data_IF_712327987415
#
_entry.id   IF_712327987415
#
_cell.length_a   1.000
_cell.length_b   1.000
_cell.length_c   1.000
_cell.angle_alpha   90.00
_cell.angle_beta   90.00
_cell.angle_gamma   90.00
#
_symmetry.space_group_name_H-M   'P 1'
#
loop_
_entity.id
_entity.type
_entity.pdbx_description
1 polymer ?
#
# COMPACT_ATOMS: atom_id res chain seq x y z
N UNK A 1 9.94 -16.77 9.59
CA UNK A 1 10.09 -16.74 7.51
C UNK A 1 9.70 -15.43 7.17
N UNK A 2 10.86 -14.70 6.93
CA UNK A 2 10.65 -13.18 6.15
C UNK A 2 10.66 -13.43 4.95
N UNK A 3 9.35 -13.16 3.95
CA UNK A 3 9.03 -13.34 2.81
C UNK A 3 9.65 -12.19 2.40
N UNK A 4 10.92 -12.16 1.01
CA UNK A 4 11.63 -11.12 0.52
C UNK A 4 10.63 -10.02 -0.28
N UNK A 5 9.95 -9.01 -0.24
CA UNK A 5 9.81 -7.91 -0.99
C UNK A 5 10.50 -8.21 -2.22
N UNK A 6 9.56 -8.18 -3.43
CA UNK A 6 10.38 -7.32 -4.58
C UNK A 6 10.57 -5.80 -4.32
N UNK A 7 11.84 -5.81 -3.98
CA UNK A 7 13.12 -4.18 -4.26
C UNK A 7 13.11 -4.35 -5.25
N UNK A 8 12.59 -3.80 -6.22
CA UNK A 8 12.95 -3.12 -7.45
C UNK A 8 13.20 -1.90 -7.90
N UNK A 9 14.33 -1.45 -7.93
CA UNK A 9 15.03 0.09 -8.25
C UNK A 9 13.44 1.01 -7.11
N UNK A 10 14.03 0.51 -6.03
CA UNK A 10 12.86 2.00 -5.03
C UNK A 10 11.49 2.18 -5.28
N UNK A 11 10.77 0.64 -5.94
CA UNK A 11 9.70 0.24 -5.86
C UNK A 11 8.88 -0.83 -4.96
N UNK A 12 8.48 -1.11 -4.29
CA UNK A 12 7.45 -1.80 -3.68
C UNK A 12 5.94 -2.24 -3.76
N UNK A 13 5.73 -3.89 -3.91
CA UNK A 13 4.12 -3.78 -4.12
C UNK A 13 3.40 -3.70 -2.12
N UNK A 14 1.93 -3.21 -2.56
CA UNK A 14 1.69 -3.22 -1.37
C UNK A 14 0.62 -4.49 -1.53
N UNK A 15 0.02 -4.44 0.05
CA UNK A 15 -1.27 -5.89 -0.12
C UNK A 15 -2.07 -4.91 -0.11
N UNK A 16 -2.83 -5.05 -1.39
CA UNK A 16 -3.93 -3.91 -1.66
C UNK A 16 -5.34 -4.64 -1.13
N UNK A 17 -5.57 -5.90 -0.56
CA UNK A 17 -6.66 -6.29 -0.10
C UNK A 17 -7.00 -5.76 1.28
N UNK A 18 -5.56 -5.95 2.02
CA UNK A 18 -5.48 -5.41 3.20
C UNK A 18 -5.29 -3.62 3.33
N UNK A 19 -4.86 -2.49 2.03
CA UNK A 19 -5.33 -1.21 2.29
C UNK A 19 -6.35 -0.96 1.77
N UNK A 20 -7.38 -1.29 1.12
CA UNK A 20 -9.00 -1.38 1.25
C UNK A 20 -9.61 -2.35 2.12
N UNK A 21 -9.24 -2.94 3.25
CA UNK A 21 -9.75 -3.75 4.18
C UNK A 21 -9.77 -2.29 5.63
N UNK A 22 -8.21 -1.77 5.74
CA UNK A 22 -7.91 -0.60 6.33
C UNK A 22 -9.01 0.65 6.27
N UNK A 23 -9.03 0.94 4.77
CA UNK A 23 -9.53 2.11 4.58
C UNK A 23 -11.31 1.51 4.87
N UNK A 24 -12.05 0.40 4.47
CA UNK A 24 -13.16 0.23 4.74
C UNK A 24 -13.79 -0.03 6.51
N UNK A 25 -12.77 -0.34 7.05
CA UNK A 25 -13.23 -0.57 8.47
C UNK A 25 -13.26 1.12 8.92
N UNK A 26 -12.38 2.29 8.61
CA UNK A 26 -13.09 3.21 9.12
C UNK A 26 -13.84 3.77 7.84
N UNK A 27 -14.92 3.48 7.24
CA UNK A 27 -15.68 3.61 6.72
C UNK A 27 -15.34 4.83 5.62
N UNK A 28 -14.73 4.54 4.78
CA UNK A 28 -13.96 5.54 3.80
C UNK A 28 -13.92 5.12 2.85
N UNK A 29 -14.21 5.82 1.47
CA UNK A 29 -14.17 5.70 0.10
C UNK A 29 -13.17 5.79 -0.25
N UNK A 30 -12.69 5.90 -1.68
CA UNK A 30 -11.00 6.37 -1.59
C UNK A 30 -10.56 7.96 -1.64
N UNK A 31 -12.00 8.64 -2.04
CA UNK A 31 -11.82 10.08 -2.07
C UNK A 31 -12.01 10.75 -0.50
N UNK A 32 -12.53 9.87 0.81
CA UNK A 32 -12.29 10.20 1.88
C UNK A 32 -11.30 10.08 2.49
N UNK A 33 -10.71 9.03 1.93
CA UNK A 33 -9.20 8.67 2.75
C UNK A 33 -8.09 9.84 2.36
N UNK A 34 -8.36 10.21 0.63
CA UNK A 34 -7.67 10.97 0.60
C UNK A 34 -7.77 12.38 0.51
N UNK A 35 -8.86 12.74 1.20
CA UNK A 35 -9.18 13.99 2.16
C UNK A 35 -8.52 13.77 3.63
N UNK A 36 -8.85 12.61 4.38
CA UNK A 36 -8.65 12.46 5.81
C UNK A 36 -6.76 12.71 5.30
N UNK A 37 -5.89 11.97 4.09
CA UNK A 37 -4.32 11.98 4.47
C UNK A 37 -4.25 13.52 4.26
N UNK A 38 -4.86 14.30 3.33
CA UNK A 38 -4.74 16.08 3.26
C UNK A 38 -4.71 17.03 4.19
N UNK A 39 -5.71 16.58 4.95
CA UNK A 39 -6.25 17.31 6.44
C UNK A 39 -5.22 17.43 7.32
N UNK A 40 -4.04 15.73 7.18
CA UNK A 40 -3.25 15.22 7.77
C UNK A 40 -1.71 15.67 7.82
N UNK A 41 -1.55 16.18 6.17
CA UNK A 41 -0.33 16.40 5.58
C UNK A 41 0.25 15.45 5.48
N UNK A 42 -0.25 14.39 4.79
CA UNK A 42 0.49 12.94 3.68
C UNK A 42 0.20 13.32 2.77
N UNK A 43 0.85 13.43 1.94
CA UNK A 43 0.87 13.66 0.92
C UNK A 43 0.23 12.13 -0.33
N UNK A 44 -1.05 11.66 -0.25
CA UNK A 44 -1.32 10.50 -0.89
C UNK A 44 -2.53 11.28 -1.34
N UNK A 45 -2.18 11.38 -3.01
CA UNK A 45 -3.20 11.75 -3.97
C UNK A 45 -4.32 10.53 -4.04
N UNK A 46 -5.78 10.91 -4.64
CA UNK A 46 -6.59 9.97 -4.83
C UNK A 46 -5.95 8.56 -5.82
N UNK A 47 -5.37 9.40 -6.77
CA UNK A 47 -4.67 8.53 -8.28
C UNK A 47 -3.77 7.73 -7.47
N UNK A 48 -3.07 7.85 -6.51
CA UNK A 48 -2.24 6.96 -5.67
C UNK A 48 -2.63 5.80 -4.87
N UNK A 49 -3.74 6.34 -4.06
CA UNK A 49 -4.89 5.52 -3.13
C UNK A 49 -5.02 4.34 -4.36
N UNK A 50 -5.79 5.03 -5.76
CA UNK A 50 -6.44 3.92 -6.27
C UNK A 50 -5.33 2.96 -7.21
N UNK A 51 -4.41 3.67 -7.65
CA UNK A 51 -3.16 2.70 -8.17
C UNK A 51 -2.94 1.73 -7.11
N UNK A 52 -2.68 1.96 -5.63
CA UNK A 52 -2.09 1.22 -5.08
C UNK A 52 -3.06 -0.10 -4.52
N UNK A 53 -4.30 0.42 -4.35
CA UNK A 53 -5.52 -0.71 -4.23
C UNK A 53 -5.99 -1.56 -5.27
N UNK A 54 -5.34 -1.26 -6.37
CA UNK A 54 -5.52 -1.91 -7.72
C UNK A 54 -3.95 -2.93 -8.17
N UNK A 55 -3.59 -2.89 -6.84
CA UNK A 55 -1.70 -3.79 -7.02
C UNK A 55 -0.92 -3.55 -7.70
N UNK A 56 -0.93 -2.19 -7.82
CA UNK A 56 0.11 -1.21 -8.86
C UNK A 56 1.58 -1.50 -7.72
N UNK A 57 2.90 -1.48 -8.25
CA UNK A 57 4.05 -1.57 -7.25
C UNK A 57 3.74 0.54 -7.13
N UNK A 58 4.48 0.38 -5.79
CA UNK A 58 4.40 2.05 -5.87
C UNK A 58 5.62 2.44 -5.07
N UNK A 59 6.01 3.54 -4.65
CA UNK A 59 7.81 3.98 -4.60
C UNK A 59 7.79 3.95 -3.06
N UNK A 60 9.29 3.74 -2.70
CA UNK A 60 9.18 3.34 -0.91
C UNK A 60 8.78 5.02 -0.09
N UNK A 61 8.75 5.88 -0.52
CA UNK A 61 8.34 7.14 0.16
C UNK A 61 6.66 6.95 -0.07
N UNK A 62 6.01 6.10 -0.71
CA UNK A 62 4.64 6.49 -0.92
C UNK A 62 4.07 5.25 0.21
N UNK A 63 4.51 4.19 -0.21
CA UNK A 63 4.74 2.96 0.93
C UNK A 63 4.78 3.38 2.70
N UNK A 64 5.65 4.24 2.61
CA UNK A 64 5.62 4.74 4.16
C UNK A 64 4.74 5.73 4.37
N UNK A 65 3.92 6.66 3.39
CA UNK A 65 2.71 7.60 4.12
C UNK A 65 1.47 6.95 4.04
N UNK A 66 1.63 5.49 3.13
CA UNK A 66 0.54 4.49 3.53
C UNK A 66 0.56 3.79 4.98
N UNK A 67 1.94 3.61 5.59
CA UNK A 67 2.08 3.34 6.95
C UNK A 67 1.47 3.99 7.78
N UNK A 68 2.42 5.36 7.71
CA UNK A 68 1.58 6.72 8.27
C UNK A 68 -0.26 6.82 8.12
N UNK A 69 -0.68 6.81 6.90
CA UNK A 69 -2.06 7.23 7.20
C UNK A 69 -2.86 6.34 7.70
N UNK A 70 -2.49 4.65 7.55
CA UNK A 70 -3.01 4.43 8.50
C UNK A 70 -2.54 3.57 10.19
N UNK A 71 -1.72 4.26 10.44
CA UNK A 71 -0.70 4.04 11.79
C UNK A 71 -0.01 2.82 11.58
N UNK A 72 0.71 1.93 10.59
CA UNK A 72 0.89 0.79 10.90
C UNK A 72 2.24 0.58 10.41
N UNK A 73 2.97 -0.40 10.77
CA UNK A 73 4.30 -0.54 10.29
C UNK A 73 4.37 -0.98 8.41
N UNK A 74 5.30 -0.44 7.85
CA UNK A 74 5.67 -0.88 6.55
C UNK A 74 5.78 -1.87 6.02
N UNK A 75 5.95 -3.07 7.30
CA UNK A 75 5.66 -4.05 6.85
C UNK A 75 4.92 -5.13 7.14
N UNK A 76 4.05 -4.14 7.33
CA UNK A 76 2.65 -5.06 7.43
C UNK A 76 1.55 -4.83 6.52
N UNK A 77 2.14 -3.69 5.49
CA UNK A 77 1.11 -3.32 4.58
C UNK A 77 2.09 -3.54 3.18
N UNK A 78 3.27 -4.10 3.21
CA UNK A 78 3.80 -5.03 2.12
C UNK A 78 3.96 -6.67 1.85
N UNK A 79 3.49 -6.33 0.73
CA UNK A 79 2.86 -7.64 0.07
C UNK A 79 4.83 -8.71 0.12
N UNK A 80 4.44 -9.66 0.98
CA UNK A 80 5.41 -11.12 0.69
C UNK A 80 5.32 -11.57 -0.31
N UNK A 81 6.19 -11.96 -0.96
CA UNK A 81 6.25 -12.93 -2.51
C UNK A 81 6.23 -14.16 -1.68
N UNK A 82 5.12 -14.66 -1.93
CA UNK A 82 4.63 -16.36 -1.98
C UNK A 82 5.96 -16.78 -2.84
N UNK A 83 6.63 -17.40 -1.91
CA UNK A 83 7.85 -17.72 -3.15
C UNK A 83 7.50 -19.03 -4.15
N UNK A 84 6.13 -19.47 -3.98
CA UNK A 84 5.39 -19.82 -5.14
C UNK A 84 5.37 -19.76 -7.02
N UNK A 85 4.98 -18.59 -6.94
CA UNK A 85 5.16 -17.93 -8.16
C UNK A 85 6.07 -17.14 -9.59
N UNK A 86 6.90 -18.51 -9.26
CA UNK A 86 8.40 -18.41 -9.58
C UNK A 86 8.66 -19.19 -10.90
N UNK A 87 7.65 -19.90 -11.15
CA UNK A 87 7.70 -20.49 -12.41
C UNK A 87 6.50 -20.89 -13.29
N UNK A 88 6.22 -19.42 -14.30
CA UNK A 88 5.08 -20.60 -15.52
C UNK A 88 5.60 -19.65 -17.05
N UNK A 89 6.40 -20.61 -17.27
CA UNK A 89 6.45 -20.79 -18.70
C UNK A 89 6.41 -19.68 -19.66
#
# INVERSE_FOLDING_TARGET
MTAAARLHRGHVLLDNALLRQLRQARCMSQQDLADDCWRRNIPLSLTTIKRAELGRAVRFRIAREFARCFDVLVTQIVRAEDPATGCHH
#
